data_IF_454953278246
#
_entry.id   IF_454953278246
#
_cell.length_a   1.000
_cell.length_b   1.000
_cell.length_c   1.000
_cell.angle_alpha   90.00
_cell.angle_beta   90.00
_cell.angle_gamma   90.00
#
_symmetry.space_group_name_H-M   'P 1'
#
loop_
_entity.id
_entity.type
_entity.pdbx_description
1 polymer ?
#
# COMPACT_ATOMS: atom_id res chain seq x y z
N UNK A 1 2.55 -12.77 11.55
CA UNK A 1 1.66 -12.96 10.28
C UNK A 1 1.65 -12.22 9.44
N UNK A 2 1.80 -12.69 8.72
CA UNK A 2 1.27 -12.16 7.01
C UNK A 2 -0.47 -12.47 6.37
N UNK A 3 -1.37 -11.77 7.02
CA UNK A 3 -2.97 -12.08 6.00
C UNK A 3 -2.71 -11.51 4.09
N UNK A 4 -3.72 -12.30 3.52
CA UNK A 4 -4.41 -11.75 2.10
C UNK A 4 -5.26 -11.73 2.24
N UNK A 5 -5.31 -10.49 2.13
CA UNK A 5 -6.62 -9.80 1.92
C UNK A 5 -7.64 -10.10 0.70
N UNK A 6 -8.47 -10.81 0.66
CA UNK A 6 -9.67 -11.17 -0.13
C UNK A 6 -9.03 -12.26 -0.80
N UNK A 7 -8.13 -13.05 -0.65
CA UNK A 7 -7.96 -14.48 -1.22
C UNK A 7 -8.34 -15.42 -0.32
N UNK A 8 -9.18 -16.34 -0.75
CA UNK A 8 -9.61 -17.42 -0.22
C UNK A 8 -8.72 -18.63 -0.46
N UNK A 9 -7.92 -18.58 1.07
CA UNK A 9 -6.74 -19.67 1.32
C UNK A 9 -7.45 -20.24 2.51
N UNK A 10 -6.78 -21.55 3.01
CA UNK A 10 -6.71 -22.18 4.24
C UNK A 10 -6.58 -20.99 5.16
N UNK A 11 -7.66 -21.39 6.16
CA UNK A 11 -7.77 -20.75 7.50
C UNK A 11 -6.57 -21.11 8.49
N UNK A 12 -5.93 -22.59 8.32
CA UNK A 12 -4.89 -22.51 9.23
C UNK A 12 -4.02 -22.02 8.18
N UNK A 13 -3.21 -21.49 7.49
CA UNK A 13 -2.12 -20.79 6.93
C UNK A 13 -2.56 -19.31 7.25
N UNK A 14 -3.48 -18.81 6.68
CA UNK A 14 -4.22 -17.44 7.60
C UNK A 14 -4.13 -17.08 8.65
N UNK A 15 -3.52 -17.29 9.57
CA UNK A 15 -3.64 -17.83 11.03
C UNK A 15 -2.93 -16.71 11.72
N UNK A 16 -4.20 -15.90 12.37
CA UNK A 16 -3.53 -14.85 12.86
C UNK A 16 -2.83 -15.09 14.57
N UNK A 17 -2.71 -15.85 14.59
CA UNK A 17 -2.10 -16.79 15.93
C UNK A 17 -0.42 -16.33 15.91
N UNK A 18 -0.25 -17.20 14.58
CA UNK A 18 1.08 -17.41 14.03
C UNK A 18 2.34 -16.08 13.99
N UNK A 19 3.24 -16.14 14.74
CA UNK A 19 4.41 -15.55 15.25
C UNK A 19 5.38 -15.83 14.67
N UNK A 20 5.96 -14.78 13.81
CA UNK A 20 7.45 -15.26 13.50
C UNK A 20 8.75 -13.89 14.15
N UNK A 21 9.59 -14.78 14.60
CA UNK A 21 10.25 -13.77 15.97
C UNK A 21 11.81 -12.90 15.17
N UNK A 22 11.65 -11.55 15.66
CA UNK A 22 12.82 -11.26 14.65
C UNK A 22 14.45 -12.17 14.64
N UNK A 23 14.73 -11.87 13.46
CA UNK A 23 15.92 -12.62 12.91
C UNK A 23 15.71 -14.44 12.45
N UNK A 24 14.23 -15.01 12.72
CA UNK A 24 13.89 -15.74 12.07
C UNK A 24 13.34 -15.71 10.67
N UNK A 25 12.63 -16.89 9.84
CA UNK A 25 11.94 -17.09 8.58
C UNK A 25 11.02 -18.19 9.22
N UNK A 26 10.13 -17.71 7.93
CA UNK A 26 8.72 -18.49 7.82
C UNK A 26 7.93 -18.48 6.58
N UNK A 27 7.68 -19.66 6.03
CA UNK A 27 7.31 -20.02 4.65
C UNK A 27 5.73 -20.21 4.34
N UNK A 28 5.20 -19.23 4.18
CA UNK A 28 3.92 -19.05 3.70
C UNK A 28 3.71 -19.88 2.30
N UNK A 29 2.69 -20.80 2.17
CA UNK A 29 2.24 -21.85 0.76
C UNK A 29 0.67 -21.35 0.88
N UNK A 30 0.35 -20.32 -0.13
CA UNK A 30 -1.25 -20.18 -0.35
C UNK A 30 -1.63 -20.91 -1.77
N UNK A 31 -2.32 -21.57 -1.64
CA UNK A 31 -3.46 -22.66 -2.73
C UNK A 31 -4.27 -21.87 -2.91
N UNK A 32 -4.04 -21.10 -4.27
CA UNK A 32 -5.16 -20.33 -4.42
C UNK A 32 -6.30 -21.07 -5.84
N UNK A 33 -7.07 -21.10 -5.25
CA UNK A 33 -8.26 -22.62 -6.51
C UNK A 33 -8.32 -21.72 -7.40
N UNK A 34 -8.34 -22.62 -8.36
CA UNK A 34 -9.18 -22.61 -9.98
C UNK A 34 -10.21 -21.24 -10.21
N UNK A 35 -11.47 -21.53 -8.69
CA UNK A 35 -12.28 -20.86 -9.03
C UNK A 35 -12.39 -19.27 -8.12
N UNK A 36 -11.23 -19.05 -7.62
CA UNK A 36 -10.89 -17.88 -6.76
C UNK A 36 -10.88 -16.59 -8.23
N UNK A 37 -11.99 -15.69 -8.03
CA UNK A 37 -12.07 -14.58 -8.96
C UNK A 37 -10.63 -13.87 -8.80
N UNK A 38 -10.66 -13.35 -10.37
CA UNK A 38 -9.36 -12.40 -11.15
C UNK A 38 -9.39 -11.01 -10.11
N UNK A 39 -8.33 -11.01 -8.93
CA UNK A 39 -8.98 -8.84 -9.35
C UNK A 39 -7.10 -8.33 -8.12
N UNK A 40 -7.84 -7.07 -7.97
CA UNK A 40 -6.88 -6.58 -7.01
C UNK A 40 -7.26 -7.07 -5.92
N UNK A 41 -6.19 -7.58 -4.87
CA UNK A 41 -6.32 -8.34 -3.85
C UNK A 41 -4.91 -7.42 -2.86
N UNK A 42 -4.49 -7.71 -1.79
CA UNK A 42 -3.32 -7.27 -1.33
C UNK A 42 -3.04 -8.10 0.15
N UNK A 43 -1.55 -8.27 0.37
CA UNK A 43 -1.66 -8.34 1.76
C UNK A 43 -0.51 -7.45 2.68
N UNK A 44 -0.62 -7.70 4.00
CA UNK A 44 -0.31 -6.92 5.07
C UNK A 44 0.41 -7.75 6.63
N UNK A 45 0.94 -7.40 7.10
CA UNK A 45 0.73 -8.04 8.10
C UNK A 45 -0.14 -7.93 9.42
N UNK A 46 -0.38 -9.13 9.87
CA UNK A 46 -1.95 -9.44 10.58
C UNK A 46 -1.37 -9.25 12.34
N UNK A 47 -0.16 -9.33 12.87
CA UNK A 47 0.80 -9.87 13.84
C UNK A 47 -0.35 -9.06 14.83
N UNK A 48 -1.28 -9.78 15.95
CA UNK A 48 -2.49 -9.32 16.58
C UNK A 48 -1.28 -8.57 17.79
N UNK A 49 -2.48 -7.27 17.98
CA UNK A 49 -1.61 -6.36 19.20
C UNK A 49 -0.62 -5.54 18.22
N UNK A 50 -0.53 -5.43 17.09
CA UNK A 50 1.05 -4.49 16.18
C UNK A 50 0.58 -4.48 14.53
N UNK A 51 -0.90 -5.00 14.09
CA UNK A 51 -1.29 -4.91 12.88
C UNK A 51 -1.00 -3.27 12.29
N UNK A 52 -1.54 -2.40 13.16
CA UNK A 52 -1.58 -1.02 12.68
C UNK A 52 -0.46 -0.24 12.55
N UNK A 53 0.19 -0.66 13.59
CA UNK A 53 1.63 -0.27 13.45
C UNK A 53 2.83 -0.97 12.25
N UNK A 54 2.62 -2.03 12.33
CA UNK A 54 3.24 -2.42 10.93
C UNK A 54 2.47 -1.95 9.50
N UNK A 55 1.46 -2.26 9.32
CA UNK A 55 0.64 -1.64 8.43
C UNK A 55 1.05 -0.33 7.73
N UNK A 56 0.58 0.64 8.72
CA UNK A 56 1.43 2.05 8.92
C UNK A 56 2.60 2.20 8.77
N UNK A 57 3.39 1.74 9.31
CA UNK A 57 5.02 1.28 8.60
C UNK A 57 5.56 0.35 7.82
N UNK A 58 4.44 0.54 6.62
CA UNK A 58 4.65 0.15 5.50
C UNK A 58 4.95 -1.22 4.94
N UNK A 59 4.47 -2.79 6.26
CA UNK A 59 4.36 -3.65 5.80
C UNK A 59 3.07 -4.58 5.17
N UNK A 60 3.04 -3.59 3.95
CA UNK A 60 1.83 -3.75 2.83
C UNK A 60 2.23 -4.09 1.69
N UNK A 61 1.61 -4.61 0.66
CA UNK A 61 1.68 -4.93 -0.96
C UNK A 61 0.49 -5.38 -1.30
N UNK A 62 -0.15 -4.65 -2.57
CA UNK A 62 -0.51 -5.69 -3.77
C UNK A 62 -0.64 -6.94 -3.89
N UNK A 63 -1.65 -7.75 -4.43
CA UNK A 63 -1.47 -9.20 -4.71
C UNK A 63 -2.99 -9.49 -5.79
N UNK A 64 -2.02 -9.38 -7.15
CA UNK A 64 -2.74 -9.58 -8.45
C UNK A 64 -3.12 -11.21 -8.11
N UNK A 65 -4.09 -11.18 -8.16
CA UNK A 65 -4.33 -12.96 -9.41
C UNK A 65 -4.98 -12.44 -10.85
N UNK A 66 -4.16 -12.94 -12.00
CA UNK A 66 -4.25 -12.41 -13.10
C UNK A 66 -5.63 -12.92 -13.72
N UNK A 67 -6.19 -11.57 -14.25
CA UNK A 67 -7.79 -11.90 -14.89
C UNK A 67 -7.62 -12.56 -16.59
N UNK A 68 -6.20 -13.05 -16.91
CA UNK A 68 -5.99 -13.44 -18.43
C UNK A 68 -6.71 -14.63 -18.25
N UNK A 69 -7.98 -15.16 -19.72
CA UNK A 69 -8.92 -16.26 -19.38
C UNK A 69 -9.97 -16.22 -19.09
N UNK A 70 -10.23 -15.20 -17.58
CA UNK A 70 -11.35 -15.17 -17.17
C UNK A 70 -12.29 -15.03 -17.86
N UNK A 71 -13.24 -15.41 -17.66
CA UNK A 71 -14.71 -15.25 -17.96
C UNK A 71 -15.70 -13.79 -17.49
N UNK A 72 -15.23 -14.16 -15.97
CA UNK A 72 -15.09 -12.46 -14.88
C UNK A 72 -15.42 -11.33 -15.63
N UNK A 73 -14.14 -11.06 -16.42
CA UNK A 73 -13.07 -9.56 -16.68
C UNK A 73 -13.81 -9.67 -18.05
N UNK A 74 -14.49 -8.71 -18.49
CA UNK A 74 -14.73 -8.17 -19.87
C UNK A 74 -13.45 -8.64 -21.02
N UNK A 75 -13.47 -8.94 -22.17
CA UNK A 75 -11.66 -9.20 -22.34
C UNK A 75 -11.18 -7.65 -22.96
N UNK A 76 -12.22 -6.79 -23.43
CA UNK A 76 -11.71 -5.58 -23.54
C UNK A 76 -10.89 -4.71 -22.13
N UNK A 77 -11.41 -5.27 -21.51
CA UNK A 77 -10.58 -4.85 -19.99
C UNK A 77 -9.70 -5.94 -19.64
N UNK A 78 -9.54 -6.96 -19.93
CA UNK A 78 -8.19 -7.85 -19.71
C UNK A 78 -6.98 -7.34 -20.86
N UNK A 79 -7.42 -6.79 -21.55
CA UNK A 79 -6.05 -6.54 -22.80
C UNK A 79 -5.73 -4.99 -22.44
N UNK A 80 -6.27 -4.00 -21.29
CA UNK A 80 -5.63 -3.25 -20.76
C UNK A 80 -4.35 -3.24 -20.09
N UNK A 81 -3.39 -2.38 -20.36
CA UNK A 81 -1.84 -2.15 -19.37
C UNK A 81 -2.89 -1.78 -18.20
N UNK A 82 -2.18 -2.25 -16.90
CA UNK A 82 -2.77 -1.83 -15.57
C UNK A 82 -1.59 -0.99 -14.90
N UNK A 83 -1.66 -0.14 -14.20
CA UNK A 83 -1.02 0.45 -12.89
C UNK A 83 -1.42 0.11 -11.36
N UNK A 84 -0.49 -0.53 -11.00
CA UNK A 84 -0.98 -0.76 -9.78
C UNK A 84 -0.38 0.48 -8.47
N UNK A 85 -1.39 1.01 -7.71
CA UNK A 85 -1.06 2.08 -7.21
C UNK A 85 -1.74 1.71 -5.72
N UNK A 86 -0.84 1.56 -4.85
CA UNK A 86 -0.86 1.09 -3.13
C UNK A 86 -1.01 2.30 -2.53
N UNK A 87 -2.04 3.44 -1.98
CA UNK A 87 -1.40 4.50 -1.40
C UNK A 87 -1.25 4.02 -0.09
N UNK A 88 -0.62 4.59 0.17
CA UNK A 88 -0.32 4.91 2.24
C UNK A 88 0.31 5.71 2.55
N UNK A 89 0.34 6.25 3.90
CA UNK A 89 0.36 7.17 4.20
C UNK A 89 1.61 6.93 5.37
N UNK A 90 2.52 8.32 5.41
CA UNK A 90 3.09 8.43 6.89
C UNK A 90 2.78 9.53 7.45
N UNK A 91 2.79 9.64 9.03
CA UNK A 91 2.75 10.47 9.75
C UNK A 91 3.82 11.15 9.94
N UNK A 92 4.19 12.34 10.07
CA UNK A 92 5.69 12.76 9.69
C UNK A 92 5.63 13.87 11.31
N UNK A 93 4.84 13.70 12.11
CA UNK A 93 4.85 14.36 13.22
C UNK A 93 5.79 13.66 14.24
N UNK A 94 6.74 14.45 14.55
CA UNK A 94 7.75 13.86 15.26
C UNK A 94 7.49 13.97 16.86
N UNK A 95 6.81 13.00 17.51
CA UNK A 95 6.68 12.96 18.79
C UNK A 95 7.78 12.69 19.90
N UNK A 96 8.75 13.68 20.15
CA UNK A 96 9.63 13.75 20.89
C UNK A 96 10.57 12.58 21.07
N UNK A 97 11.81 12.41 20.63
CA UNK A 97 12.57 11.28 20.49
C UNK A 97 13.23 10.85 21.61
N UNK A 98 12.81 11.28 22.56
CA UNK A 98 13.49 10.59 24.15
C UNK A 98 13.04 9.15 24.48
N UNK A 99 11.50 9.44 23.64
CA UNK A 99 10.81 8.07 24.47
C UNK A 99 10.10 7.13 23.61
N UNK A 100 10.90 7.14 22.38
CA UNK A 100 10.89 5.98 21.17
C UNK A 100 12.03 5.08 21.15
N UNK A 101 11.33 3.67 21.22
CA UNK A 101 12.10 2.39 21.42
C UNK A 101 12.62 2.15 19.76
N UNK A 102 12.07 2.72 18.26
CA UNK A 102 12.08 2.28 17.27
C UNK A 102 13.11 2.64 16.31
N UNK A 103 13.81 1.85 15.50
CA UNK A 103 14.97 2.62 15.02
C UNK A 103 14.53 3.83 13.99
N UNK A 104 14.49 4.76 13.80
CA UNK A 104 14.73 5.86 13.15
C UNK A 104 15.23 5.50 11.76
N UNK A 105 14.66 5.24 10.74
CA UNK A 105 15.27 5.02 9.57
C UNK A 105 15.77 6.58 9.42
N UNK A 106 16.71 7.29 8.92
CA UNK A 106 16.97 8.49 8.25
C UNK A 106 15.90 8.20 6.63
N UNK A 107 15.28 9.58 6.82
CA UNK A 107 14.86 9.74 5.32
C UNK A 107 15.39 9.86 4.34
N UNK A 108 16.96 9.80 4.11
CA UNK A 108 17.92 9.46 3.01
C UNK A 108 18.12 7.99 2.62
N UNK A 109 17.71 7.05 3.91
CA UNK A 109 17.70 5.59 3.87
C UNK A 109 16.36 5.18 3.01
N UNK A 110 15.44 6.02 3.51
CA UNK A 110 14.05 5.60 2.74
C UNK A 110 13.70 6.29 1.63
N UNK A 111 13.72 7.27 1.22
CA UNK A 111 14.15 8.51 -0.01
C UNK A 111 15.36 7.01 -1.00
N UNK A 112 16.07 7.00 -0.87
CA UNK A 112 17.03 6.24 -1.69
C UNK A 112 16.47 4.48 -1.92
N UNK A 113 15.75 4.38 -0.94
CA UNK A 113 15.07 2.80 -1.30
C UNK A 113 13.64 2.54 -1.92
N UNK A 114 13.03 3.88 -1.78
CA UNK A 114 11.31 3.73 -2.72
C UNK A 114 11.40 4.70 -3.76
N UNK A 115 12.61 5.70 -3.85
CA UNK A 115 12.90 6.47 -5.05
C UNK A 115 11.83 7.76 -4.90
N UNK A 116 11.57 8.05 -3.57
CA UNK A 116 10.80 9.53 -3.04
C UNK A 116 11.58 10.56 -3.77
N UNK A 117 10.45 11.36 -4.00
CA UNK A 117 10.77 13.19 -4.15
C UNK A 117 10.34 14.34 -2.98
N UNK A 118 9.93 13.38 -2.43
CA UNK A 118 9.79 14.74 -0.90
C UNK A 118 11.17 15.64 -1.01
N UNK A 119 10.76 16.47 0.05
CA UNK A 119 12.21 17.16 -0.12
C UNK A 119 13.04 17.24 1.27
N UNK A 120 14.21 17.36 1.66
CA UNK A 120 14.38 17.24 3.17
C UNK A 120 13.78 18.64 3.92
N UNK A 121 13.45 18.50 4.87
CA UNK A 121 12.88 19.13 5.95
C UNK A 121 11.47 19.83 5.50
N UNK A 122 10.58 18.87 4.63
CA UNK A 122 9.75 19.17 4.05
C UNK A 122 8.35 19.36 5.33
N UNK A 123 8.21 21.19 5.54
CA UNK A 123 7.21 21.04 6.71
C UNK A 123 6.24 20.57 6.07
N UNK A 124 5.50 19.44 6.36
CA UNK A 124 4.05 18.78 6.20
C UNK A 124 3.07 19.83 7.20
N UNK A 125 3.61 20.41 8.11
CA UNK A 125 2.54 21.64 9.54
C UNK A 125 2.57 22.66 8.86
N UNK A 126 1.33 22.64 7.98
CA UNK A 126 0.30 23.56 8.13
C UNK A 126 -0.13 23.63 6.41
N UNK A 127 -0.70 23.08 5.55
CA UNK A 127 -1.14 23.45 4.83
C UNK A 127 -2.28 21.72 4.55
N UNK A 128 -2.00 20.83 5.00
CA UNK A 128 -2.72 19.61 4.54
C UNK A 128 -3.23 19.18 6.19
N UNK A 129 -4.68 19.89 6.43
CA UNK A 129 -5.62 19.67 7.62
C UNK A 129 -6.42 18.76 7.02
N UNK A 130 -6.71 18.09 5.39
CA UNK A 130 -7.58 17.30 5.80
C UNK A 130 -7.31 15.23 6.48
N UNK A 131 -6.06 15.74 6.62
CA UNK A 131 -5.48 14.38 7.15
C UNK A 131 -5.13 14.07 8.43
N UNK A 132 -5.87 15.35 9.21
CA UNK A 132 -5.22 15.98 10.90
C UNK A 132 -4.20 16.30 10.93
N UNK A 133 -3.19 17.21 10.34
CA UNK A 133 -2.05 17.82 11.09
C UNK A 133 -0.67 17.02 10.66
N UNK A 134 -0.40 17.12 9.58
CA UNK A 134 1.26 16.21 9.13
C UNK A 134 1.35 15.21 8.52
N UNK A 135 0.60 14.41 7.98
CA UNK A 135 0.42 13.19 6.80
C UNK A 135 0.86 13.63 5.69
N UNK A 136 1.18 12.55 4.98
CA UNK A 136 2.31 12.65 3.73
C UNK A 136 1.73 11.31 3.01
N UNK A 137 0.91 11.67 2.22
CA UNK A 137 0.31 10.71 1.42
C UNK A 137 1.04 10.28 -0.01
N UNK A 138 1.81 8.90 0.22
CA UNK A 138 2.84 8.01 -0.72
C UNK A 138 1.61 7.05 -1.96
N UNK A 139 2.03 6.64 -3.26
CA UNK A 139 1.51 6.01 -3.90
C UNK A 139 2.72 5.26 -4.44
N UNK A 140 2.58 3.79 -4.01
CA UNK A 140 3.99 3.00 -4.34
C UNK A 140 4.88 3.52 -3.67
N UNK A 141 5.24 3.81 -2.64
CA UNK A 141 5.99 4.54 -1.63
C UNK A 141 6.57 5.48 -1.94
N UNK A 142 6.11 6.35 -2.78
CA UNK A 142 6.65 8.07 -3.38
C UNK A 142 5.26 8.88 -3.10
N UNK A 143 5.85 9.89 -2.48
CA UNK A 143 5.41 11.29 -2.68
C UNK A 143 4.91 11.70 -4.14
N UNK A 144 4.05 12.18 -4.43
CA UNK A 144 3.33 12.93 -5.51
C UNK A 144 4.03 12.38 -6.86
N UNK A 145 4.30 11.37 -7.06
CA UNK A 145 4.59 10.74 -8.08
C UNK A 145 4.08 11.00 -9.17
N UNK A 146 4.49 11.22 -10.83
CA UNK A 146 3.62 11.24 -11.76
C UNK A 146 4.23 10.85 -12.88
N UNK A 147 3.05 10.34 -13.20
CA UNK A 147 3.05 9.11 -14.20
C UNK A 147 2.34 9.96 -15.92
N UNK A 148 3.59 9.27 -16.84
CA UNK A 148 3.25 10.04 -18.21
C UNK A 148 2.49 8.85 -18.90
N UNK A 149 1.22 9.46 -19.39
CA UNK A 149 0.18 8.65 -20.18
C UNK A 149 0.16 8.99 -21.71
N UNK A 150 0.19 8.23 -22.96
CA UNK A 150 -0.11 8.48 -24.05
C UNK A 150 -2.12 8.65 -24.18
N UNK A 151 -1.84 9.74 -24.96
CA UNK A 151 -3.26 10.73 -25.14
C UNK A 151 -4.41 9.82 -25.68
N UNK A 152 -5.61 9.56 -24.95
CA UNK A 152 -6.63 8.86 -26.03
C UNK A 152 -6.29 7.30 -25.39
N UNK A 153 -5.41 6.84 -24.87
CA UNK A 153 -5.39 5.07 -24.73
C UNK A 153 -5.91 5.22 -23.61
N UNK A 154 -6.95 3.70 -23.27
CA UNK A 154 -7.19 3.81 -22.39
C UNK A 154 -6.34 2.96 -20.95
N UNK A 155 -6.20 2.90 -19.72
CA UNK A 155 -5.56 2.29 -18.70
C UNK A 155 -6.57 1.86 -17.51
N UNK A 156 -5.68 0.61 -17.17
CA UNK A 156 -6.45 0.41 -15.76
C UNK A 156 -5.97 0.68 -14.70
N UNK A 157 -6.63 1.04 -13.52
CA UNK A 157 -6.01 1.58 -12.29
C UNK A 157 -6.63 0.92 -11.43
N UNK A 158 -5.40 -0.31 -10.49
CA UNK A 158 -5.35 -1.17 -9.82
C UNK A 158 -5.30 -0.25 -8.41
N UNK A 159 -5.92 -0.05 -7.62
CA UNK A 159 -5.96 1.26 -6.44
C UNK A 159 -6.43 0.44 -5.08
N UNK A 160 -5.34 0.29 -4.40
CA UNK A 160 -4.94 -0.25 -2.73
C UNK A 160 -5.10 0.87 -1.64
N UNK A 161 -6.22 1.09 -1.13
CA UNK A 161 -6.26 1.99 -0.09
C UNK A 161 -5.77 1.21 1.46
N UNK A 162 -4.53 1.93 1.54
CA UNK A 162 -3.85 0.97 2.86
C UNK A 162 -3.25 2.26 3.67
N UNK A 163 -3.85 3.44 3.56
CA UNK A 163 -3.51 4.73 4.26
C UNK A 163 -4.02 4.11 6.19
N UNK A 164 -5.28 3.05 6.38
CA UNK A 164 -5.02 2.58 7.51
C UNK A 164 -6.21 3.08 8.76
N UNK A 165 -5.76 3.76 8.67
CA UNK A 165 -6.64 4.90 9.77
C UNK A 165 -8.10 5.72 9.31
N UNK A 166 -7.84 6.20 7.64
CA UNK A 166 -8.70 7.13 7.16
C UNK A 166 -9.22 6.32 5.81
N UNK A 167 -10.44 7.01 5.24
CA UNK A 167 -10.94 6.92 4.11
C UNK A 167 -10.76 7.93 2.85
N UNK A 168 -10.21 7.48 1.54
CA UNK A 168 -9.78 8.32 0.74
C UNK A 168 -10.70 8.77 -0.33
N UNK A 169 -11.05 10.10 -0.62
CA UNK A 169 -11.71 10.31 -1.91
C UNK A 169 -10.48 10.92 -2.80
N UNK A 170 -10.87 9.80 -4.28
CA UNK A 170 -10.17 9.92 -5.39
C UNK A 170 -10.82 10.59 -6.27
N UNK A 171 -10.44 11.91 -7.26
CA UNK A 171 -10.85 12.58 -7.92
C UNK A 171 -9.62 12.59 -9.57
N UNK A 172 -10.05 12.38 -10.08
CA UNK A 172 -9.24 12.45 -11.55
C UNK A 172 -9.70 14.32 -12.43
N UNK A 173 -8.73 15.20 -12.39
CA UNK A 173 -9.08 16.21 -12.46
C UNK A 173 -8.02 16.94 -13.59
N UNK A 174 -8.56 17.82 -14.81
CA UNK A 174 -7.26 18.39 -15.33
C UNK A 174 -6.16 19.64 -14.96
N UNK A 175 -6.22 19.93 -13.82
CA UNK A 175 -5.25 20.51 -13.30
C UNK A 175 -5.87 20.24 -11.46
N UNK A 176 -4.97 19.97 -10.59
CA UNK A 176 -4.70 20.17 -9.08
C UNK A 176 -4.65 21.82 -8.69
N UNK A 177 -5.88 22.14 -7.97
CA UNK A 177 -5.35 23.32 -7.39
C UNK A 177 -4.91 23.90 -6.87
N UNK A 178 -3.27 24.39 -6.45
CA UNK A 178 -2.42 24.68 -5.51
C UNK A 178 -2.91 25.67 -4.78
#
# INVERSE_FOLDING_TARGET
NIHTHGIHVDPAVDNVYLHVEPGASHTYVYEIPATHMPGVHWYHSHQHGASALHLMGGLVGALVVDDAGSSYVPAPVQALSSYVMVVTHIAVCSCNPTNDPFRIVSYQELKSGTGDTLPLNYQAAASNTAYGGGSVLLVNGQHQPKLGLATGAWRRFDVVNAVGDSYMEIEIRTAVNA
#
